data_IF_931908925742
#
_entry.id   IF_931908925742
#
_cell.length_a   1.000
_cell.length_b   1.000
_cell.length_c   1.000
_cell.angle_alpha   90.00
_cell.angle_beta   90.00
_cell.angle_gamma   90.00
#
_symmetry.space_group_name_H-M   'P 1'
#
loop_
_entity.id
_entity.type
_entity.pdbx_description
1 polymer ?
#
# COMPACT_ATOMS: atom_id res chain seq x y z
N UNK A 1 41.58 -14.77 -22.05
CA UNK A 1 40.34 -14.63 -22.02
C UNK A 1 39.76 -14.21 -20.29
N UNK A 2 40.71 -14.48 -19.52
CA UNK A 2 40.31 -14.37 -17.69
C UNK A 2 40.53 -12.26 -17.62
N UNK A 3 41.97 -11.97 -18.28
CA UNK A 3 41.92 -10.42 -17.72
C UNK A 3 40.85 -9.80 -18.53
N UNK A 4 40.04 -9.70 -19.09
CA UNK A 4 39.00 -9.13 -19.81
C UNK A 4 37.57 -9.33 -19.00
N UNK A 5 37.09 -10.34 -18.28
CA UNK A 5 36.72 -10.28 -17.31
C UNK A 5 36.37 -9.38 -16.02
N UNK A 6 37.47 -9.70 -15.60
CA UNK A 6 37.98 -8.55 -14.03
C UNK A 6 38.23 -6.81 -14.48
N UNK A 7 38.23 -6.73 -15.58
CA UNK A 7 38.18 -5.01 -15.97
C UNK A 7 36.72 -4.64 -15.98
N UNK A 8 35.76 -5.66 -16.84
CA UNK A 8 34.33 -5.46 -16.73
C UNK A 8 33.77 -5.27 -15.36
N UNK A 9 34.40 -5.92 -14.63
CA UNK A 9 33.88 -6.10 -13.11
C UNK A 9 34.22 -4.69 -12.36
N UNK A 10 35.48 -4.61 -12.56
CA UNK A 10 35.86 -3.19 -11.95
C UNK A 10 35.37 -1.96 -12.65
N UNK A 11 34.93 -2.10 -13.49
CA UNK A 11 34.31 -0.91 -14.25
C UNK A 11 32.82 -0.62 -13.74
N UNK A 12 32.13 -1.94 -13.70
CA UNK A 12 30.85 -1.99 -13.23
C UNK A 12 30.57 -1.78 -11.64
N UNK A 13 31.32 -2.05 -10.71
CA UNK A 13 31.75 -1.80 -9.71
C UNK A 13 31.81 -0.22 -9.40
N UNK A 14 32.60 0.13 -9.84
CA UNK A 14 32.87 1.92 -9.76
C UNK A 14 31.62 2.82 -10.46
N UNK A 15 31.30 2.21 -11.52
CA UNK A 15 29.77 2.59 -11.81
C UNK A 15 28.62 2.25 -11.28
N UNK A 16 28.71 1.48 -10.33
CA UNK A 16 27.44 1.12 -9.45
C UNK A 16 27.55 2.16 -8.32
N UNK A 17 28.94 2.59 -7.88
CA UNK A 17 29.28 3.30 -6.55
C UNK A 17 29.19 4.54 -6.92
N UNK A 18 29.42 5.04 -8.44
CA UNK A 18 28.74 6.54 -8.64
C UNK A 18 27.24 6.28 -8.70
N UNK A 19 26.39 5.72 -9.35
CA UNK A 19 25.19 5.70 -9.15
C UNK A 19 24.31 5.84 -8.04
N UNK A 20 24.80 5.27 -7.07
CA UNK A 20 24.86 5.16 -6.11
C UNK A 20 25.06 6.55 -5.04
N UNK A 21 26.17 7.41 -5.15
CA UNK A 21 25.70 8.93 -4.88
C UNK A 21 24.59 9.83 -5.32
N UNK A 22 23.96 9.49 -6.44
CA UNK A 22 22.84 10.14 -6.84
C UNK A 22 21.54 10.24 -5.82
N UNK A 23 21.02 11.97 -5.65
CA UNK A 23 20.41 11.60 -4.28
C UNK A 23 18.67 10.44 -4.72
N UNK A 24 18.60 10.65 -6.05
CA UNK A 24 17.16 9.90 -6.29
C UNK A 24 17.76 8.26 -6.13
N UNK A 25 18.58 7.97 -6.35
CA UNK A 25 19.03 6.73 -5.94
C UNK A 25 19.19 6.40 -4.51
N UNK A 26 19.80 7.35 -3.48
CA UNK A 26 19.55 6.92 -2.48
C UNK A 26 18.14 6.98 -2.06
N UNK A 27 17.19 7.89 -2.02
CA UNK A 27 15.59 7.69 -2.38
C UNK A 27 15.34 6.61 -2.42
N UNK A 28 15.45 6.34 -3.53
CA UNK A 28 15.30 4.88 -4.26
C UNK A 28 15.37 3.65 -3.04
N UNK A 29 16.36 3.58 -2.76
CA UNK A 29 16.79 2.54 -2.18
C UNK A 29 16.12 2.56 -0.16
N UNK A 30 16.27 3.56 -0.04
CA UNK A 30 15.80 3.74 1.25
C UNK A 30 14.14 3.36 1.53
N UNK A 31 13.48 4.52 -0.10
CA UNK A 31 12.09 3.93 0.07
C UNK A 31 11.84 2.59 -0.06
N UNK A 32 12.47 1.71 -1.05
CA UNK A 32 12.39 0.44 -0.97
C UNK A 32 13.01 -0.49 0.46
N UNK A 33 13.93 -0.37 0.83
CA UNK A 33 13.85 -0.93 2.27
C UNK A 33 12.73 -0.93 3.52
N UNK A 34 12.24 0.85 3.28
CA UNK A 34 11.54 1.02 3.97
C UNK A 34 9.84 0.24 3.57
N UNK A 35 9.54 0.34 2.55
CA UNK A 35 8.41 -0.73 1.97
C UNK A 35 8.40 -1.87 2.10
N UNK A 36 9.93 -2.53 1.90
CA UNK A 36 10.08 -3.93 2.55
C UNK A 36 9.66 -4.53 3.50
N UNK A 37 10.15 -3.40 4.46
CA UNK A 37 10.21 -3.43 5.95
C UNK A 37 8.26 -3.71 6.40
N UNK A 38 8.05 -2.56 6.01
CA UNK A 38 6.62 -2.35 6.33
C UNK A 38 5.76 -3.45 5.78
N UNK A 39 5.66 -3.88 4.45
CA UNK A 39 4.92 -5.09 3.57
C UNK A 39 5.31 -6.63 4.34
N UNK A 40 6.71 -6.88 5.07
CA UNK A 40 6.83 -7.46 5.42
C UNK A 40 6.24 -7.78 7.24
N UNK A 41 6.37 -6.89 7.64
CA UNK A 41 5.29 -6.84 8.95
C UNK A 41 4.46 -6.36 8.85
N UNK A 42 3.00 -5.72 8.00
CA UNK A 42 1.91 -6.21 7.78
C UNK A 42 1.40 -7.06 7.24
N UNK A 43 2.28 -7.58 6.48
CA UNK A 43 2.03 -8.57 5.31
C UNK A 43 1.94 -10.15 6.03
N UNK A 44 2.42 -10.41 6.83
CA UNK A 44 2.55 -11.39 8.28
C UNK A 44 0.91 -11.30 8.53
N UNK A 45 0.74 -10.38 9.04
CA UNK A 45 -0.67 -10.26 9.59
C UNK A 45 -1.90 -10.48 8.56
N UNK A 46 -1.77 -9.56 7.59
CA UNK A 46 -2.76 -9.74 6.17
C UNK A 46 -3.33 -10.86 6.24
N UNK A 47 -2.14 -12.43 5.42
CA UNK A 47 -1.97 -13.55 5.07
C UNK A 47 -2.37 -14.00 6.24
N UNK A 48 -2.08 -14.13 7.63
CA UNK A 48 -3.06 -14.94 8.68
C UNK A 48 -4.47 -14.45 8.72
N UNK A 49 -4.80 -13.42 8.15
CA UNK A 49 -6.39 -13.20 8.57
C UNK A 49 -6.67 -13.15 7.20
N UNK A 50 -6.58 -13.78 6.16
CA UNK A 50 -7.19 -14.00 4.66
C UNK A 50 -7.34 -11.98 4.39
N UNK A 51 -6.76 -11.23 4.28
CA UNK A 51 -6.93 -9.92 4.02
C UNK A 51 -5.63 -9.79 2.61
N UNK A 52 -5.63 -11.39 1.71
CA UNK A 52 -4.55 -10.77 0.64
C UNK A 52 -5.18 -10.34 -0.69
N UNK A 53 -6.15 -10.37 -0.66
CA UNK A 53 -6.81 -9.52 -1.97
C UNK A 53 -7.16 -8.10 -1.22
N UNK A 54 -6.93 -7.67 0.06
CA UNK A 54 -7.39 -5.93 0.32
C UNK A 54 -6.37 -5.06 -0.64
N UNK A 55 -4.94 -5.88 -0.29
CA UNK A 55 -4.48 -4.35 -1.08
C UNK A 55 -4.97 -4.49 -2.16
N UNK A 56 -4.83 -5.45 -3.02
CA UNK A 56 -4.97 -5.83 -4.35
C UNK A 56 -6.70 -4.09 -4.49
N UNK A 57 -7.63 -4.53 -4.06
CA UNK A 57 -8.51 -3.97 -3.88
C UNK A 57 -8.96 -2.47 -3.74
N UNK A 58 -7.98 -2.12 -2.71
CA UNK A 58 -7.53 -0.81 -2.29
C UNK A 58 -6.75 -0.33 -3.50
N UNK A 59 -5.54 -0.93 -3.72
CA UNK A 59 -4.89 -0.57 -5.44
C UNK A 59 -5.53 -0.10 -6.17
N UNK A 60 -6.06 -0.61 -6.88
CA UNK A 60 -7.01 -0.82 -7.55
C UNK A 60 -8.39 0.48 -7.62
N UNK A 61 -8.94 0.26 -6.52
CA UNK A 61 -10.11 2.00 -5.81
C UNK A 61 -8.88 2.91 -5.79
N UNK A 62 -7.85 2.94 -5.65
CA UNK A 62 -6.83 4.34 -5.95
C UNK A 62 -6.96 4.58 -6.96
N UNK A 63 -6.88 3.95 -7.86
CA UNK A 63 -7.22 5.18 -9.22
C UNK A 63 -8.65 5.47 -9.42
N UNK A 64 -9.63 5.60 -8.67
CA UNK A 64 -10.93 6.09 -8.48
C UNK A 64 -10.73 7.25 -7.48
N UNK A 65 -9.68 7.03 -6.55
CA UNK A 65 -9.32 8.43 -6.32
C UNK A 65 -8.55 9.53 -6.82
N UNK A 66 -7.13 8.87 -7.37
CA UNK A 66 -6.88 9.66 -8.42
C UNK A 66 -7.74 10.27 -9.45
N UNK A 67 -8.35 9.84 -9.93
CA UNK A 67 -9.47 10.29 -11.20
C UNK A 67 -10.29 11.08 -10.36
N UNK A 68 -10.65 11.31 -9.36
CA UNK A 68 -12.04 12.20 -8.29
C UNK A 68 -11.14 13.25 -8.14
N UNK A 69 -9.71 13.27 -7.68
CA UNK A 69 -8.51 14.51 -7.43
C UNK A 69 -8.78 15.26 -8.78
N UNK A 70 -8.10 14.73 -9.86
CA UNK A 70 -8.42 15.06 -11.41
C UNK A 70 -9.81 16.01 -11.31
N UNK A 71 -10.54 15.57 -11.38
CA UNK A 71 -11.96 16.06 -11.72
C UNK A 71 -12.25 17.30 -10.75
N UNK A 72 -11.79 17.16 -9.60
CA UNK A 72 -12.11 18.32 -8.53
C UNK A 72 -10.75 19.46 -8.55
N UNK A 73 -9.92 19.27 -9.39
CA UNK A 73 -9.33 19.79 -9.43
C UNK A 73 -8.20 20.43 -8.25
N UNK A 74 -7.99 19.08 -7.11
CA UNK A 74 -7.06 19.10 -6.49
C UNK A 74 -5.80 17.79 -6.84
N UNK A 75 -5.04 18.21 -5.82
CA UNK A 75 -4.25 17.41 -6.23
C UNK A 75 -4.03 15.58 -5.61
N UNK A 76 -3.90 14.81 -6.99
CA UNK A 76 -4.71 13.37 -6.89
C UNK A 76 -3.38 12.89 -5.89
N UNK A 77 -2.31 13.33 -5.35
CA UNK A 77 -1.55 12.73 -4.07
C UNK A 77 -1.94 12.74 -3.02
N UNK A 78 -2.81 13.75 -2.72
CA UNK A 78 -3.58 14.42 -1.53
C UNK A 78 -4.73 13.32 -1.26
N UNK A 79 -5.31 13.36 -2.68
CA UNK A 79 -6.74 12.59 -2.58
C UNK A 79 -6.66 11.48 -2.37
N UNK A 80 -5.37 10.69 -2.77
CA UNK A 80 -5.15 9.15 -2.47
C UNK A 80 -5.11 8.84 -1.16
N UNK A 81 -4.75 9.13 -0.19
CA UNK A 81 -4.65 9.35 1.22
C UNK A 81 -6.10 8.94 1.80
N UNK A 82 -6.86 9.93 2.24
CA UNK A 82 -8.39 9.83 2.65
C UNK A 82 -9.18 9.09 1.76
N UNK A 83 -9.15 9.08 0.56
CA UNK A 83 -9.71 7.34 -0.35
C UNK A 83 -9.66 6.54 0.03
N UNK A 84 -8.03 6.22 -0.11
CA UNK A 84 -8.17 5.02 -0.07
C UNK A 84 -8.13 4.12 1.34
N UNK A 85 -8.05 5.08 2.53
CA UNK A 85 -8.95 4.88 4.13
C UNK A 85 -10.05 4.94 4.06
N UNK A 86 -11.06 5.82 3.68
CA UNK A 86 -12.46 5.71 3.74
C UNK A 86 -12.91 4.24 3.08
N UNK A 87 -12.54 3.81 1.79
CA UNK A 87 -12.71 2.39 0.57
C UNK A 87 -12.23 1.63 1.36
N UNK A 88 -11.11 1.67 2.63
CA UNK A 88 -10.99 0.43 3.27
C UNK A 88 -11.52 0.16 4.55
N UNK A 89 -11.98 1.60 4.68
CA UNK A 89 -13.02 1.54 6.21
C UNK A 89 -14.43 0.45 5.82
N UNK A 90 -14.55 1.26 4.69
CA UNK A 90 -16.06 0.78 3.94
C UNK A 90 -16.06 -0.52 3.50
N UNK A 91 -14.73 -1.25 3.04
CA UNK A 91 -14.90 -2.53 2.60
C UNK A 91 -14.72 -2.99 4.06
N UNK A 92 -14.02 -2.97 4.67
CA UNK A 92 -13.80 -3.58 6.63
C UNK A 92 -15.94 -3.89 6.83
N UNK A 93 -15.82 -2.69 6.95
CA UNK A 93 -17.84 -2.56 7.29
C UNK A 93 -18.51 -3.44 6.47
N UNK A 94 -18.53 -3.51 4.86
CA UNK A 94 -18.97 -4.69 4.00
C UNK A 94 -18.97 -5.91 4.39
N UNK A 95 -17.92 -6.37 4.42
CA UNK A 95 -16.93 -7.60 5.34
C UNK A 95 -18.03 -8.38 6.91
N UNK A 96 -18.03 -6.92 7.52
CA UNK A 96 -18.60 -7.39 9.19
C UNK A 96 -20.59 -7.48 8.86
N UNK A 97 -21.04 -6.94 8.01
CA UNK A 97 -22.41 -6.66 7.48
C UNK A 97 -22.52 -7.99 6.82
N UNK A 98 -21.87 -8.79 5.87
CA UNK A 98 -21.96 -9.83 5.59
C UNK A 98 -22.04 -11.01 5.71
N UNK A 99 -22.40 -12.12 5.65
CA UNK A 99 -22.14 -13.52 5.75
C UNK A 99 -20.68 -14.38 5.08
N UNK A 100 -20.72 -13.43 3.43
CA UNK A 100 -19.44 -13.91 2.77
C UNK A 100 -18.10 -13.81 3.03
N UNK A 101 -17.54 -14.89 2.12
CA UNK A 101 -16.10 -14.83 2.65
C UNK A 101 -15.10 -13.70 2.51
N UNK A 102 -14.34 -13.13 2.95
CA UNK A 102 -13.29 -11.85 3.01
C UNK A 102 -13.36 -11.73 1.67
N UNK A 103 -13.03 -12.53 0.73
CA UNK A 103 -12.19 -12.80 -0.50
C UNK A 103 -13.38 -12.59 -1.54
N UNK A 104 -14.48 -12.90 -1.55
CA UNK A 104 -16.03 -13.01 -2.07
C UNK A 104 -15.86 -11.12 -2.49
N UNK A 105 -16.10 -10.52 -1.20
CA UNK A 105 -17.01 -9.30 -1.14
C UNK A 105 -15.61 -8.42 -1.51
N UNK A 106 -14.68 -8.72 -1.23
CA UNK A 106 -13.26 -8.04 -1.89
C UNK A 106 -13.28 -8.10 -3.54
N UNK A 107 -13.45 -9.13 -3.83
CA UNK A 107 -13.90 -9.55 -5.39
C UNK A 107 -14.70 -8.65 -6.20
N UNK A 108 -15.73 -8.27 -5.29
CA UNK A 108 -16.93 -7.92 -6.18
C UNK A 108 -16.84 -6.20 -5.83
N UNK A 109 -16.08 -6.05 -4.98
CA UNK A 109 -16.16 -4.41 -4.69
C UNK A 109 -14.87 -3.64 -5.37
N UNK A 110 -13.43 -4.89 -5.62
CA UNK A 110 -12.65 -4.13 -6.76
C UNK A 110 -12.87 -4.64 -8.01
N UNK A 111 -14.21 -5.10 -8.50
CA UNK A 111 -14.92 -5.18 -9.84
C UNK A 111 -15.35 -4.00 -9.86
N UNK A 112 -16.16 -3.39 -8.57
CA UNK A 112 -17.35 -2.27 -9.11
C UNK A 112 -16.07 -0.54 -9.38
N UNK A 113 -15.25 -1.28 -8.10
CA UNK A 113 -14.11 -0.10 -8.19
C UNK A 113 -13.38 0.17 -9.71
N UNK A 114 -12.91 -0.76 -10.04
CA UNK A 114 -12.38 -1.14 -11.55
C UNK A 114 -13.51 -0.05 -12.96
N UNK A 115 -14.61 -1.01 -12.59
CA UNK A 115 -15.59 0.37 -13.51
C UNK A 115 -16.00 1.04 -13.26
N UNK A 116 -15.81 1.77 -11.76
CA UNK A 116 -15.51 3.24 -11.62
C UNK A 116 -14.56 4.18 -12.30
N UNK A 117 -13.60 3.15 -12.20
CA UNK A 117 -12.32 3.80 -12.16
C UNK A 117 -12.10 4.11 -14.03
N UNK A 118 -12.64 3.10 -14.30
CA UNK A 118 -12.69 3.11 -16.04
C UNK A 118 -13.74 4.19 -16.75
N UNK A 119 -14.44 4.27 -15.82
CA UNK A 119 -15.72 5.57 -16.53
C UNK A 119 -15.10 6.53 -15.70
N UNK A 120 -14.74 7.26 -14.91
CA UNK A 120 -14.02 8.12 -14.76
C UNK A 120 -12.64 8.57 -15.45
N UNK A 121 -12.34 7.82 -15.44
CA UNK A 121 -10.85 7.81 -16.25
C UNK A 121 -11.35 8.45 -17.38
N UNK A 122 -12.15 7.94 -18.35
CA UNK A 122 -13.31 8.24 -19.25
C UNK A 122 -13.19 9.71 -19.66
N UNK A 123 -13.83 10.32 -18.44
CA UNK A 123 -14.41 11.70 -18.56
C UNK A 123 -12.95 12.82 -18.59
N UNK A 124 -11.74 11.95 -18.51
CA UNK A 124 -10.63 13.21 -18.15
C UNK A 124 -10.07 13.13 -19.68
N UNK A 125 -10.20 14.28 -20.04
CA UNK A 125 -10.01 14.37 -21.78
C UNK A 125 -7.84 14.98 -21.23
N UNK A 126 -7.13 14.58 -21.81
CA UNK A 126 -5.65 14.70 -22.08
C UNK A 126 -4.92 14.20 -20.88
N UNK A 127 -5.13 13.49 -19.51
CA UNK A 127 -4.16 13.25 -17.84
C UNK A 127 -3.82 11.92 -18.40
N UNK A 128 -3.85 11.42 -19.79
CA UNK A 128 -2.94 9.65 -19.59
C UNK A 128 -2.19 9.46 -18.84
N UNK A 129 -0.90 10.65 -19.71
CA UNK A 129 0.04 10.50 -18.91
C UNK A 129 0.73 10.09 -17.18
N UNK A 130 -0.44 10.88 -16.03
CA UNK A 130 -0.55 10.34 -14.88
C UNK A 130 -1.03 9.24 -14.18
N UNK A 131 -2.01 8.89 -15.31
CA UNK A 131 -2.59 7.31 -14.75
C UNK A 131 -1.37 6.31 -15.09
N UNK A 132 -0.92 6.26 -16.41
CA UNK A 132 0.24 5.66 -16.14
C UNK A 132 1.55 4.94 -15.09
N UNK A 133 1.51 6.59 -14.82
CA UNK A 133 2.22 6.41 -13.53
C UNK A 133 1.62 6.11 -12.14
N UNK A 134 0.56 6.01 -12.01
CA UNK A 134 -0.07 4.99 -10.66
C UNK A 134 -0.57 3.84 -11.06
N UNK A 135 -0.18 3.53 -11.94
CA UNK A 135 -0.53 1.87 -12.66
C UNK A 135 0.46 1.31 -12.74
N UNK A 136 1.67 2.10 -13.01
CA UNK A 136 2.85 0.85 -13.13
C UNK A 136 4.35 1.97 -11.49
N UNK A 137 3.90 2.67 -11.05
CA UNK A 137 4.45 3.01 -10.66
C UNK A 137 5.85 3.80 -10.93
N UNK A 138 6.82 4.30 -9.76
CA UNK A 138 8.11 4.98 -10.37
C UNK A 138 8.96 5.18 -8.66
N UNK A 139 9.47 3.84 -8.74
CA UNK A 139 10.18 4.51 -7.62
C UNK A 139 11.32 5.29 -7.18
N UNK A 140 12.01 5.71 -8.87
CA UNK A 140 13.16 6.74 -9.34
C UNK A 140 12.17 8.02 -8.87
N UNK A 141 10.75 8.45 -8.75
CA UNK A 141 10.23 9.55 -8.36
C UNK A 141 10.17 9.91 -7.44
N UNK A 142 10.40 9.06 -6.13
CA UNK A 142 10.26 9.32 -4.68
C UNK A 142 11.14 10.48 -4.38
N UNK A 143 9.61 11.24 -3.43
CA UNK A 143 10.23 12.44 -2.75
C UNK A 143 10.81 12.78 -1.38
N UNK A 144 11.37 13.33 -0.68
CA UNK A 144 11.63 13.09 0.61
C UNK A 144 10.29 12.90 1.57
N UNK A 145 9.10 13.81 1.01
CA UNK A 145 7.80 13.91 1.62
C UNK A 145 7.05 12.19 1.73
N UNK A 146 7.61 11.82 0.43
CA UNK A 146 7.12 9.82 0.25
C UNK A 146 7.66 8.85 1.46
N UNK A 147 9.07 9.55 1.63
CA UNK A 147 9.99 8.55 2.55
C UNK A 147 9.51 8.68 4.05
N UNK A 148 9.60 10.02 4.48
CA UNK A 148 8.42 10.65 5.69
C UNK A 148 7.16 9.88 6.04
N UNK A 149 6.49 10.04 5.08
CA UNK A 149 5.03 9.34 5.10
C UNK A 149 5.19 7.78 5.23
N UNK A 150 6.23 7.37 4.36
CA UNK A 150 6.74 5.92 4.47
C UNK A 150 6.86 5.36 6.42
N UNK A 151 7.97 5.95 6.45
CA UNK A 151 8.31 6.42 7.78
C UNK A 151 7.73 6.40 8.93
N UNK A 152 7.03 7.61 8.40
CA UNK A 152 5.38 7.05 9.90
C UNK A 152 4.54 6.51 9.94
N UNK A 153 4.36 5.78 8.59
CA UNK A 153 3.80 4.65 8.59
C UNK A 153 3.72 3.42 9.33
N UNK A 154 5.20 2.99 9.13
CA UNK A 154 5.84 2.32 9.43
C UNK A 154 6.09 2.03 11.44
N UNK A 155 6.80 3.05 11.76
CA UNK A 155 6.22 4.05 13.12
C UNK A 155 5.21 3.51 13.89
N UNK A 156 4.04 3.84 12.99
CA UNK A 156 2.92 3.81 13.48
C UNK A 156 2.61 2.50 13.48
N UNK A 157 2.70 1.68 12.65
CA UNK A 157 2.45 0.56 12.69
C UNK A 157 3.01 -0.15 14.02
N UNK A 158 4.78 0.02 14.18
CA UNK A 158 5.30 -0.62 15.00
C UNK A 158 4.82 -0.38 16.49
N UNK A 159 4.28 0.53 16.46
CA UNK A 159 3.93 1.43 17.91
C UNK A 159 2.49 0.59 18.29
N UNK A 160 1.54 0.57 17.38
CA UNK A 160 0.48 -0.22 17.19
C UNK A 160 0.49 -2.01 17.38
N UNK A 161 1.16 -2.43 16.58
CA UNK A 161 0.98 -3.84 16.74
C UNK A 161 2.50 -4.49 17.57
N UNK A 162 3.14 -3.68 18.19
CA UNK A 162 4.11 -4.48 18.92
C UNK A 162 3.51 -4.59 20.23
N UNK A 163 2.93 -3.68 21.07
CA UNK A 163 2.44 -3.57 22.17
C UNK A 163 1.06 -4.46 22.50
N UNK A 164 0.66 -4.78 21.00
CA UNK A 164 -1.11 -5.06 20.83
C UNK A 164 -0.25 -6.51 20.51
N UNK A 165 0.71 -7.10 20.15
CA UNK A 165 1.31 -8.43 19.42
C UNK A 165 0.12 -9.63 20.00
N UNK A 166 0.18 -9.69 21.21
CA UNK A 166 -0.51 -11.01 21.98
C UNK A 166 -2.04 -10.77 21.75
N UNK A 167 -2.78 -9.93 21.72
CA UNK A 167 -4.23 -9.22 21.32
C UNK A 167 -4.03 -9.53 19.98
N UNK A 168 -3.24 -9.39 19.21
CA UNK A 168 -3.23 -9.59 17.71
C UNK A 168 -3.33 -11.30 17.05
N UNK A 169 -2.63 -11.63 17.83
CA UNK A 169 -2.63 -13.18 17.63
C UNK A 169 -3.98 -13.73 17.92
N UNK A 170 -4.13 -13.39 19.16
CA UNK A 170 -5.44 -13.92 19.59
C UNK A 170 -7.07 -13.84 18.65
N UNK A 171 -6.76 -12.62 18.58
CA UNK A 171 -7.79 -12.19 17.42
C UNK A 171 -7.61 -12.15 16.25
N UNK A 172 -6.79 -13.01 15.73
CA UNK A 172 -6.51 -14.12 14.41
C UNK A 172 -6.33 -15.46 14.34
N UNK A 173 -6.53 -15.69 15.99
CA UNK A 173 -6.74 -17.03 15.74
C UNK A 173 -8.19 -17.62 15.86
N UNK A 174 -8.68 -17.01 17.22
CA UNK A 174 -9.99 -17.42 17.59
C UNK A 174 -10.42 -15.47 18.00
N UNK A 175 -11.17 -15.38 17.03
CA UNK A 175 -11.94 -13.71 17.63
C UNK A 175 -13.26 -13.93 18.47
N UNK A 176 -13.57 -15.08 18.75
CA UNK A 176 -14.69 -15.60 19.95
C UNK A 176 -14.07 -15.67 21.20
N UNK A 177 -12.81 -16.21 21.14
CA UNK A 177 -12.09 -16.13 22.49
C UNK A 177 -11.47 -14.76 23.14
N UNK A 178 -11.22 -14.05 21.81
CA UNK A 178 -10.77 -12.76 21.98
C UNK A 178 -11.61 -11.73 22.89
N UNK A 179 -13.17 -11.87 22.10
CA UNK A 179 -14.20 -11.20 22.74
C UNK A 179 -14.54 -11.64 24.52
N UNK A 180 -14.32 -13.18 25.01
CA UNK A 180 -14.49 -13.78 26.01
C UNK A 180 -13.58 -12.99 26.69
N UNK A 181 -12.44 -12.83 26.36
CA UNK A 181 -11.00 -12.20 27.28
C UNK A 181 -11.49 -10.65 27.58
N UNK A 182 -12.27 -10.15 26.86
CA UNK A 182 -12.70 -8.85 26.92
C UNK A 182 -11.94 -7.83 25.73
N UNK A 183 -11.65 -8.17 24.84
CA UNK A 183 -10.32 -7.67 23.95
C UNK A 183 -11.63 -7.05 22.83
N UNK A 184 -11.51 -5.60 22.85
CA UNK A 184 -12.66 -4.75 21.97
C UNK A 184 -12.41 -5.05 20.31
N UNK A 185 -12.38 -6.79 19.86
CA UNK A 185 -12.03 -6.98 18.45
C UNK A 185 -12.38 -6.33 17.42
N UNK A 186 -13.67 -5.22 17.32
CA UNK A 186 -13.89 -3.84 16.20
C UNK A 186 -12.31 -3.42 16.18
N UNK A 187 -12.67 -2.65 17.62
CA UNK A 187 -11.31 -1.42 17.45
C UNK A 187 -10.15 -1.88 16.52
N UNK A 188 -9.45 -3.15 16.98
CA UNK A 188 -8.61 -3.22 16.62
C UNK A 188 -8.21 -3.68 14.95
N UNK A 189 -9.36 -4.50 14.74
CA UNK A 189 -9.70 -4.94 13.66
C UNK A 189 -9.97 -3.33 12.63
N UNK A 190 -10.14 -2.50 12.63
CA UNK A 190 -10.33 -1.24 12.56
C UNK A 190 -9.15 -0.58 12.38
N UNK A 191 -8.88 -0.69 13.18
CA UNK A 191 -7.11 -0.02 13.54
C UNK A 191 -6.18 -0.38 12.63
N UNK A 192 -6.39 -2.11 12.63
CA UNK A 192 -5.63 -2.44 11.31
C UNK A 192 -5.63 -1.96 10.10
N UNK A 193 -7.24 -2.20 9.80
CA UNK A 193 -7.05 -2.04 8.52
C UNK A 193 -6.66 -0.22 7.88
N UNK A 194 -7.34 0.68 8.86
CA UNK A 194 -6.56 1.66 8.64
C UNK A 194 -5.35 1.83 8.19
N UNK A 195 -4.26 1.11 9.47
CA UNK A 195 -2.89 1.23 9.24
C UNK A 195 -2.46 0.61 7.57
N UNK A 196 -3.33 -0.37 7.27
CA UNK A 196 -3.39 -1.66 5.97
C UNK A 196 -3.27 -0.90 4.98
N UNK A 197 -4.36 0.15 4.82
CA UNK A 197 -4.94 0.84 3.43
C UNK A 197 -3.90 2.43 3.80
N UNK A 198 -3.27 3.16 5.02
CA UNK A 198 -2.72 3.59 4.79
C UNK A 198 -1.27 3.31 3.94
N UNK A 199 -0.84 2.13 4.41
CA UNK A 199 0.91 1.09 4.08
C UNK A 199 0.23 1.32 2.79
N UNK A 200 -0.63 0.54 1.61
CA UNK A 200 -1.02 0.66 0.76
C UNK A 200 -0.94 1.80 -0.70
N UNK A 201 -1.68 2.71 -0.01
CA UNK A 201 -1.89 4.45 -0.44
C UNK A 201 -0.35 4.64 -0.67
N UNK A 202 0.92 4.74 0.36
CA UNK A 202 1.95 5.04 0.54
C UNK A 202 3.07 4.21 -0.79
N UNK A 203 2.76 2.93 -0.84
CA UNK A 203 3.21 1.88 -1.63
C UNK A 203 2.90 1.97 -3.09
N UNK A 204 1.69 2.50 -3.25
CA UNK A 204 1.24 2.85 -4.73
C UNK A 204 2.26 3.39 -5.59
N UNK A 205 2.85 4.72 -4.92
CA UNK A 205 3.69 5.94 -5.43
C UNK A 205 4.84 5.13 -6.20
N UNK A 206 5.07 4.10 -5.66
CA UNK A 206 6.50 3.63 -5.76
C UNK A 206 6.30 2.49 -6.40
N UNK A 207 5.27 1.49 -6.52
CA UNK A 207 5.51 -0.21 -7.13
C UNK A 207 4.84 -0.32 -7.90
N UNK A 208 2.98 0.95 -7.88
CA UNK A 208 2.35 0.59 -8.63
C UNK A 208 1.29 -0.21 -8.26
N UNK A 209 -0.25 0.20 -8.92
CA UNK A 209 -1.42 -0.71 -8.86
C UNK A 209 -1.56 -2.29 -9.19
N UNK A 210 -0.79 -2.12 -10.38
CA UNK A 210 -0.68 -3.60 -11.41
C UNK A 210 0.34 -4.56 -10.69
#
# INVERSE_FOLDING_TARGET
MIVKFSWFAVTGLSNLLELLQFPFMQRAIAGAILMGILGGFLGSFVTLRQLSFFSHAVGHAALVGVALGVLLQLNPTWMLLPFTLVFGLVVLYLIDQTNLSSDSVLSVVLSGALAIGVILSSLIQGYRGNLMGVLFGDILAIDTSDLILTGLVLIGSIIFLLPTLRQQILLTLNPTMAQVQGIPVRLYRYAFVVLLSLAVAVAIKAVGVL
#
